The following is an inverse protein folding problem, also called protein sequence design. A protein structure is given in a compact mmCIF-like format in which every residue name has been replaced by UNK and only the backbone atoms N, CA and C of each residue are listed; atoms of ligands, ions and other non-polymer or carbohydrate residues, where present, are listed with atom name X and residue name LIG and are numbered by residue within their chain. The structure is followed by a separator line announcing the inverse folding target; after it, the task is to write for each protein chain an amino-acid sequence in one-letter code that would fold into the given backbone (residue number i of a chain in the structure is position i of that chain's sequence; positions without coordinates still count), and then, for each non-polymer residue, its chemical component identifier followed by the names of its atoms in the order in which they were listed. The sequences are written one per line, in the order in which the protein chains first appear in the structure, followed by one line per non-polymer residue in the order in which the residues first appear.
data_IF_492613250208
#
_entry.id   IF_492613250208
#
_cell.length_a   1.000
_cell.length_b   1.000
_cell.length_c   1.000
_cell.angle_alpha   90.00
_cell.angle_beta   90.00
_cell.angle_gamma   90.00
#
_symmetry.space_group_name_H-M   'P 1'
#
loop_
_entity.id
_entity.type
_entity.pdbx_description
1 polymer ?
#
# COMPACT_ATOMS: atom_id res chain seq x y z
N UNK A 1 -24.56 10.68 4.69
CA UNK A 1 -24.51 11.87 5.52
C UNK A 1 -25.18 11.47 6.93
N UNK A 2 -26.89 10.95 6.56
CA UNK A 2 -27.84 10.76 8.13
C UNK A 2 -27.18 9.40 8.72
N UNK A 3 -26.90 8.32 8.06
CA UNK A 3 -26.18 7.16 8.71
C UNK A 3 -24.37 7.34 10.00
N UNK A 4 -23.74 8.21 9.51
CA UNK A 4 -22.50 8.73 9.79
C UNK A 4 -22.72 9.35 11.14
N UNK A 5 -23.45 10.28 10.98
CA UNK A 5 -24.13 11.47 12.18
C UNK A 5 -24.32 10.34 13.01
N UNK A 6 -25.55 9.61 12.70
CA UNK A 6 -25.95 8.73 13.95
C UNK A 6 -25.45 7.96 14.55
N UNK A 7 -24.41 7.26 13.71
CA UNK A 7 -23.40 6.67 14.51
C UNK A 7 -22.41 7.71 15.80
N UNK A 8 -22.00 8.30 15.08
CA UNK A 8 -21.30 9.59 16.05
C UNK A 8 -21.99 9.77 17.03
N UNK A 9 -23.33 9.96 17.24
CA UNK A 9 -24.28 10.19 18.34
C UNK A 9 -24.38 8.97 19.34
N UNK A 10 -24.45 8.38 18.49
CA UNK A 10 -24.86 7.17 19.50
C UNK A 10 -23.19 6.37 20.04
N UNK A 11 -21.99 6.96 19.58
CA UNK A 11 -21.04 5.91 20.05
C UNK A 11 -20.01 7.72 20.84
N UNK A 12 -20.69 8.93 20.87
CA UNK A 12 -20.74 10.03 21.70
C UNK A 12 -21.26 9.18 23.57
N UNK A 13 -22.83 8.97 22.88
CA UNK A 13 -23.13 8.31 24.49
C UNK A 13 -23.01 7.11 24.80
N UNK A 14 -22.34 6.48 24.11
CA UNK A 14 -21.75 5.05 24.72
C UNK A 14 -20.29 4.98 25.67
N UNK A 15 -20.38 4.15 26.55
CA UNK A 15 -19.56 3.77 27.86
C UNK A 15 -18.41 2.84 26.52
N UNK A 16 -17.04 3.00 27.43
CA UNK A 16 -16.24 2.29 27.56
C UNK A 16 -16.36 1.07 27.15
N UNK A 17 -17.46 0.51 27.94
CA UNK A 17 -17.75 -1.14 28.14
C UNK A 17 -18.72 -1.11 27.07
N UNK A 18 -19.86 -0.29 26.66
CA UNK A 18 -20.52 -0.38 25.92
C UNK A 18 -20.00 -0.67 24.33
N UNK A 19 -18.96 -0.03 24.07
CA UNK A 19 -18.17 -0.15 22.88
C UNK A 19 -17.44 -1.41 22.54
N UNK A 20 -16.76 -1.50 24.00
CA UNK A 20 -16.19 -3.18 23.71
C UNK A 20 -17.35 -4.34 23.88
N UNK A 21 -18.65 -4.13 23.91
CA UNK A 21 -19.84 -4.97 23.36
C UNK A 21 -19.82 -5.15 21.82
N UNK A 22 -19.50 -4.08 21.00
CA UNK A 22 -19.20 -4.22 19.71
C UNK A 22 -18.94 -5.55 19.08
N UNK A 23 -19.43 -6.70 18.08
CA UNK A 23 -19.07 -7.49 17.58
C UNK A 23 -17.85 -7.61 16.42
N UNK A 24 -16.57 -8.28 16.54
CA UNK A 24 -15.56 -7.76 16.16
C UNK A 24 -15.01 -6.70 16.36
N UNK A 25 -15.44 -5.42 17.21
CA UNK A 25 -14.23 -4.63 17.69
C UNK A 25 -12.73 -5.14 18.34
N UNK A 26 -11.70 -4.47 17.79
CA UNK A 26 -10.61 -5.02 18.21
C UNK A 26 -10.61 -3.98 20.05
N UNK A 27 -10.18 -4.54 20.69
CA UNK A 27 -9.82 -4.02 22.20
C UNK A 27 -8.85 -2.85 21.73
N UNK A 28 -8.42 -2.63 21.31
CA UNK A 28 -7.31 -1.50 21.03
C UNK A 28 -7.60 -0.68 20.36
N UNK A 29 -8.89 -0.72 19.23
CA UNK A 29 -9.68 0.78 18.40
C UNK A 29 -10.92 1.14 19.64
N UNK A 30 -10.75 0.88 21.03
CA UNK A 30 -12.09 1.23 21.16
C UNK A 30 -11.94 2.90 21.73
N UNK A 31 -10.61 3.42 22.10
CA UNK A 31 -10.03 4.40 22.50
C UNK A 31 -10.29 5.70 20.95
N UNK A 32 -9.73 5.00 20.42
CA UNK A 32 -9.88 5.99 19.01
C UNK A 32 -11.23 5.47 17.70
N UNK A 33 -12.27 4.73 18.41
CA UNK A 33 -13.50 4.45 17.83
C UNK A 33 -14.31 5.88 17.70
N UNK A 34 -14.64 6.49 18.50
CA UNK A 34 -15.59 8.40 18.53
C UNK A 34 -14.20 9.53 17.64
N UNK A 35 -13.28 9.48 18.00
CA UNK A 35 -12.35 10.53 17.23
C UNK A 35 -12.19 10.27 15.75
N UNK A 36 -11.96 9.08 15.33
CA UNK A 36 -12.18 8.69 13.97
C UNK A 36 -13.11 8.82 13.06
N UNK A 37 -14.23 8.07 13.88
CA UNK A 37 -15.51 8.72 13.35
C UNK A 37 -16.16 10.11 13.14
N UNK A 38 -15.71 10.78 14.31
CA UNK A 38 -15.74 12.53 13.79
C UNK A 38 -14.94 12.92 12.52
N UNK A 39 -13.33 12.37 12.83
CA UNK A 39 -12.88 12.72 11.48
C UNK A 39 -13.54 12.27 10.24
N UNK A 40 -14.05 11.21 10.19
CA UNK A 40 -14.24 10.66 9.05
C UNK A 40 -15.73 11.24 8.43
N UNK A 41 -16.44 11.88 9.69
CA UNK A 41 -18.09 12.71 9.13
C UNK A 41 -17.17 14.25 8.57
N UNK A 42 -16.47 15.03 9.33
CA UNK A 42 -15.36 16.08 9.18
C UNK A 42 -14.79 16.14 7.50
N UNK A 43 -14.85 14.56 7.15
CA UNK A 43 -13.78 14.60 5.93
C UNK A 43 -14.51 14.47 4.94
N UNK A 44 -16.00 13.86 4.84
CA UNK A 44 -17.17 13.93 3.85
C UNK A 44 -17.70 15.01 3.60
N UNK A 45 -17.95 15.51 4.82
CA UNK A 45 -18.86 16.88 5.10
C UNK A 45 -17.75 18.04 4.05
N UNK A 46 -16.46 18.12 4.43
CA UNK A 46 -15.63 19.01 3.68
C UNK A 46 -15.52 18.45 2.14
N UNK A 47 -15.42 17.43 1.83
CA UNK A 47 -15.38 16.89 0.71
C UNK A 47 -16.78 17.10 0.17
N UNK A 48 -17.65 17.44 -0.06
CA UNK A 48 -18.90 17.34 0.07
C UNK A 48 -19.19 15.84 -0.84
N UNK A 49 -18.23 15.19 -0.50
CA UNK A 49 -19.13 13.33 -0.88
C UNK A 49 -20.01 12.66 0.50
N UNK A 50 -21.07 12.10 -0.57
CA UNK A 50 -21.96 11.67 0.51
C UNK A 50 -21.43 9.56 0.65
N UNK A 51 -20.65 9.22 0.06
CA UNK A 51 -20.58 7.98 -0.06
C UNK A 51 -18.46 7.81 0.24
N UNK A 52 -18.60 6.51 1.09
CA UNK A 52 -17.35 6.50 1.73
C UNK A 52 -16.93 4.74 0.38
N UNK A 53 -15.60 4.19 -0.27
CA UNK A 53 -15.46 2.81 -0.36
C UNK A 53 -14.45 2.36 0.24
N UNK A 54 -14.52 1.09 1.28
CA UNK A 54 -13.42 0.27 2.23
C UNK A 54 -12.61 0.15 0.89
N UNK A 55 -11.01 0.09 1.12
CA UNK A 55 -9.98 -0.38 0.70
C UNK A 55 -9.23 -1.16 1.12
N UNK A 56 -9.07 -2.29 1.04
CA UNK A 56 -7.71 -3.34 1.43
C UNK A 56 -6.40 -2.76 1.48
N UNK A 57 -5.88 -2.18 0.84
CA UNK A 57 -4.80 -1.67 0.89
C UNK A 57 -5.00 -0.46 1.30
N UNK A 58 -3.38 -0.24 1.78
CA UNK A 58 -3.19 1.30 2.70
C UNK A 58 -1.34 1.62 1.60
N UNK A 59 -1.07 2.32 2.87
CA UNK A 59 0.24 2.45 2.68
C UNK A 59 2.01 1.23 2.07
N UNK A 60 1.16 0.64 3.05
CA UNK A 60 2.49 -0.21 2.22
C UNK A 60 2.39 -0.78 1.42
N UNK A 61 0.89 -0.95 0.74
CA UNK A 61 0.70 -1.40 -0.67
C UNK A 61 1.46 -0.61 -1.78
N UNK A 62 1.41 0.74 -1.64
CA UNK A 62 1.85 2.11 -2.03
C UNK A 62 3.33 1.93 -2.23
N UNK A 63 4.14 1.72 -1.15
CA UNK A 63 4.94 1.17 -1.19
C UNK A 63 6.01 0.24 -1.92
N UNK A 64 5.04 -1.13 -1.86
CA UNK A 64 5.56 -2.32 -2.61
C UNK A 64 5.09 -1.34 -4.06
N UNK A 65 4.41 -1.19 -4.30
CA UNK A 65 3.89 -0.99 -6.10
C UNK A 65 5.46 0.28 -6.58
N UNK A 66 5.59 1.23 -5.59
CA UNK A 66 6.38 2.38 -6.14
C UNK A 66 7.60 1.82 -6.38
N UNK A 67 8.09 0.52 -5.37
CA UNK A 67 9.07 -0.23 -5.58
C UNK A 67 9.36 -1.20 -7.02
N UNK A 68 8.26 -1.33 -7.31
CA UNK A 68 8.14 -2.78 -8.59
C UNK A 68 8.07 -1.92 -9.44
N UNK A 69 7.75 -0.42 -9.66
CA UNK A 69 8.18 0.26 -10.32
C UNK A 69 9.29 0.72 -11.04
N UNK A 70 10.00 1.45 -9.54
CA UNK A 70 11.27 1.86 -9.96
C UNK A 70 12.21 0.87 -10.62
N UNK A 71 11.74 -0.49 -10.03
CA UNK A 71 12.79 -1.86 -9.95
C UNK A 71 12.55 -2.75 -11.27
N UNK A 72 11.81 -2.21 -12.06
CA UNK A 72 10.82 -3.11 -12.88
C UNK A 72 11.92 -4.27 -13.86
N UNK A 73 12.67 -2.71 -14.40
CA UNK A 73 14.20 -3.74 -15.12
C UNK A 73 14.93 -4.99 -14.61
N UNK A 74 15.26 -4.46 -13.13
CA UNK A 74 15.87 -5.25 -12.18
C UNK A 74 15.06 -6.50 -12.02
N UNK A 75 13.90 -6.07 -11.53
CA UNK A 75 13.07 -7.55 -11.57
C UNK A 75 13.11 -8.46 -12.41
N UNK A 76 12.76 -8.24 -13.51
CA UNK A 76 12.70 -9.09 -15.07
C UNK A 76 13.90 -9.55 -15.19
N UNK A 77 15.01 -9.00 -15.28
CA UNK A 77 16.30 -9.52 -15.49
C UNK A 77 17.04 -10.34 -14.19
N UNK A 78 16.03 -10.32 -12.90
CA UNK A 78 16.47 -11.53 -12.47
C UNK A 78 15.87 -12.98 -12.29
N UNK A 79 14.09 -12.96 -13.00
CA UNK A 79 13.55 -13.65 -13.40
C UNK A 79 14.12 -14.26 -14.50
N UNK A 80 14.78 -13.58 -15.63
CA UNK A 80 14.97 -14.32 -16.98
C UNK A 80 16.95 -14.66 -16.45
N UNK A 81 17.33 -14.28 -15.64
CA UNK A 81 19.21 -14.74 -15.40
C UNK A 81 19.03 -15.01 -13.97
N UNK A 82 18.62 -16.51 -13.50
CA UNK A 82 19.10 -16.81 -12.21
C UNK A 82 20.38 -16.89 -11.54
N UNK A 83 21.54 -17.24 -12.35
CA UNK A 83 22.91 -17.26 -11.93
C UNK A 83 22.89 -15.07 -11.84
N UNK A 84 23.75 -14.91 -10.43
CA UNK A 84 23.44 -13.52 -10.15
C UNK A 84 24.78 -13.04 -10.85
N UNK A 85 25.89 -13.52 -11.47
CA UNK A 85 27.36 -13.33 -11.95
C UNK A 85 26.82 -12.80 -13.29
N UNK A 86 25.54 -13.42 -14.34
CA UNK A 86 25.32 -13.27 -15.29
C UNK A 86 24.18 -11.97 -15.28
N UNK A 87 23.53 -12.75 -14.25
CA UNK A 87 22.69 -11.13 -14.06
C UNK A 87 22.64 -9.74 -13.61
N UNK A 88 24.32 -9.54 -13.01
CA UNK A 88 24.97 -8.50 -12.73
C UNK A 88 25.58 -7.85 -13.63
N UNK A 89 25.95 -8.67 -15.07
CA UNK A 89 26.59 -8.16 -16.32
C UNK A 89 25.85 -7.84 -17.02
N UNK A 90 24.39 -8.46 -17.33
CA UNK A 90 23.33 -8.24 -18.28
C UNK A 90 22.54 -6.47 -17.71
N UNK A 91 22.55 -6.51 -16.33
CA UNK A 91 21.83 -5.41 -15.97
C UNK A 91 22.84 -4.42 -16.20
N UNK A 92 24.38 -4.51 -15.73
CA UNK A 92 25.01 -3.41 -16.10
C UNK A 92 25.35 -2.63 -17.62
N UNK A 93 25.39 -3.82 -18.54
CA UNK A 93 25.29 -3.55 -20.19
C UNK A 93 24.12 -2.59 -20.35
N UNK A 94 22.65 -3.01 -20.17
CA UNK A 94 21.07 -2.09 -20.01
C UNK A 94 21.52 -0.79 -19.30
N UNK A 95 22.28 -0.59 -18.06
CA UNK A 95 22.46 0.56 -17.15
C UNK A 95 22.91 1.40 -18.39
N UNK A 96 23.97 0.65 -18.73
CA UNK A 96 25.15 1.57 -19.93
C UNK A 96 25.02 2.02 -21.01
N UNK A 97 23.61 1.19 -21.88
CA UNK A 97 23.17 1.54 -23.22
C UNK A 97 23.94 0.46 -24.17
N UNK A 98 24.81 -0.29 -23.84
CA UNK A 98 25.71 -1.06 -24.53
C UNK A 98 25.34 -1.74 -25.92
N UNK A 99 25.85 -1.65 -26.86
CA UNK A 99 25.06 -2.10 -28.01
C UNK A 99 25.20 -3.60 -28.01
N UNK A 100 24.24 -4.40 -28.69
CA UNK A 100 24.13 -5.75 -28.16
C UNK A 100 25.24 -6.48 -29.25
N UNK A 101 25.90 -5.25 -29.88
CA UNK A 101 27.05 -6.22 -30.94
C UNK A 101 28.11 -7.11 -29.92
N UNK A 102 28.10 -7.93 -29.40
CA UNK A 102 29.21 -8.76 -28.83
C UNK A 102 29.75 -9.04 -27.83
N UNK A 103 29.54 -9.19 -26.88
CA UNK A 103 30.03 -9.97 -25.02
C UNK A 103 30.53 -11.28 -25.26
N UNK A 104 30.05 -12.07 -26.30
CA UNK A 104 30.47 -13.48 -26.66
C UNK A 104 31.16 -14.22 -27.05
N UNK A 105 32.64 -13.11 -27.47
CA UNK A 105 33.68 -13.28 -28.03
C UNK A 105 34.57 -13.19 -26.81
N UNK A 106 34.67 -12.50 -25.94
CA UNK A 106 35.80 -12.47 -24.79
C UNK A 106 35.19 -13.41 -23.62
N UNK A 107 34.44 -13.80 -23.57
CA UNK A 107 33.93 -14.89 -22.47
C UNK A 107 34.37 -16.62 -22.81
N UNK A 108 35.08 -16.60 -23.95
CA UNK A 108 35.71 -17.76 -24.18
C UNK A 108 37.35 -18.30 -24.00
N UNK A 109 38.12 -17.71 -23.40
CA UNK A 109 39.08 -18.28 -22.93
C UNK A 109 39.44 -18.06 -21.51
#
# INVERSE_FOLDING_TARGET
MKHIRSLESELARSSVKDRLAIPGLDPKRVDTLLPTTVVLRCLLELSGLQELTLCDKAIREGIIYDFIARHREGLKAEQDFPDIRRRNVIGLARRCHAPAIHPARMARR
#
